data_IF_107245972213
#
_entry.id   IF_107245972213
#
_cell.length_a   1.000
_cell.length_b   1.000
_cell.length_c   1.000
_cell.angle_alpha   90.00
_cell.angle_beta   90.00
_cell.angle_gamma   90.00
#
_symmetry.space_group_name_H-M   'P 1'
#
loop_
_entity.id
_entity.type
_entity.pdbx_description
1 polymer ?
#
# COMPACT_ATOMS: atom_id res chain seq x y z
N UNK A 1 12.05 -6.24 -15.46
CA UNK A 1 11.16 -6.38 -15.94
C UNK A 1 9.72 -5.89 -14.65
N UNK A 2 9.63 -6.65 -13.44
CA UNK A 2 8.66 -6.22 -12.68
C UNK A 2 8.46 -4.53 -11.64
N UNK A 3 10.02 -4.16 -11.95
CA UNK A 3 9.40 -2.71 -11.39
C UNK A 3 8.75 -1.89 -12.34
N UNK A 4 9.41 -2.06 -13.75
CA UNK A 4 8.71 -1.03 -14.86
C UNK A 4 7.47 -1.14 -14.80
N UNK A 5 7.02 -2.73 -15.20
CA UNK A 5 5.69 -2.47 -14.92
C UNK A 5 4.85 -1.93 -13.74
N UNK A 6 5.11 -2.07 -12.27
CA UNK A 6 4.87 -1.91 -11.27
C UNK A 6 4.96 -0.41 -10.87
N UNK A 7 5.75 0.26 -11.91
CA UNK A 7 5.87 1.93 -11.83
C UNK A 7 4.88 1.86 -12.72
N UNK A 8 4.50 1.45 -14.05
CA UNK A 8 3.76 2.32 -15.56
C UNK A 8 2.41 1.84 -14.57
N UNK A 9 1.65 0.68 -13.86
CA UNK A 9 0.83 1.04 -12.91
C UNK A 9 0.06 1.88 -12.38
N UNK A 10 1.58 2.47 -11.37
CA UNK A 10 1.61 3.42 -10.44
C UNK A 10 1.36 4.88 -11.25
N UNK A 11 1.84 4.80 -12.31
CA UNK A 11 1.71 6.50 -13.08
C UNK A 11 0.11 5.87 -13.88
N UNK A 12 -0.61 5.11 -14.42
CA UNK A 12 -1.82 5.08 -15.21
C UNK A 12 -2.68 4.89 -13.73
N UNK A 13 -2.78 4.80 -12.48
CA UNK A 13 -3.15 5.21 -11.20
C UNK A 13 -3.00 6.77 -10.88
N UNK A 14 -2.27 7.33 -10.74
CA UNK A 14 -1.95 8.45 -11.09
C UNK A 14 -2.38 9.14 -11.70
N UNK A 15 -2.38 9.24 -13.13
CA UNK A 15 -3.40 9.33 -14.07
C UNK A 15 -4.76 9.49 -13.78
N UNK A 16 -5.50 8.39 -13.52
CA UNK A 16 -6.80 8.28 -13.41
C UNK A 16 -6.71 9.03 -11.90
N UNK A 17 -6.55 9.13 -10.96
CA UNK A 17 -6.66 10.14 -9.99
C UNK A 17 -6.59 11.49 -10.69
N UNK A 18 -5.67 12.07 -11.29
CA UNK A 18 -5.40 13.46 -11.55
C UNK A 18 -6.17 14.43 -12.72
N UNK A 19 -6.23 13.61 -13.79
CA UNK A 19 -7.00 13.76 -14.75
C UNK A 19 -8.93 13.17 -15.04
N UNK A 20 -8.67 11.90 -14.54
CA UNK A 20 -9.92 11.51 -15.18
C UNK A 20 -11.59 11.86 -14.18
N UNK A 21 -10.72 11.57 -12.92
CA UNK A 21 -12.22 12.57 -11.83
C UNK A 21 -12.05 12.57 -10.29
N UNK A 22 -12.19 13.94 -9.76
CA UNK A 22 -12.01 14.15 -8.42
C UNK A 22 -12.46 13.43 -7.80
N UNK A 23 -14.02 12.74 -8.47
CA UNK A 23 -14.87 12.00 -7.88
C UNK A 23 -14.90 10.29 -8.04
N UNK A 24 -14.38 10.37 -7.19
CA UNK A 24 -13.60 8.45 -6.85
C UNK A 24 -15.22 7.54 -7.17
N UNK A 25 -15.72 7.78 -6.78
CA UNK A 25 -17.45 6.79 -7.08
C UNK A 25 -17.35 6.38 -8.68
N UNK A 26 -17.42 7.29 -9.14
CA UNK A 26 -17.91 7.37 -10.64
C UNK A 26 -16.51 6.18 -10.93
N UNK A 27 -15.24 6.48 -11.11
CA UNK A 27 -14.58 5.88 -11.15
C UNK A 27 -14.63 4.32 -11.03
N UNK A 28 -15.27 4.26 -9.81
CA UNK A 28 -15.22 2.77 -8.89
C UNK A 28 -15.91 2.12 -9.45
N UNK A 29 -17.47 2.67 -9.67
CA UNK A 29 -18.25 1.78 -10.87
C UNK A 29 -18.07 1.51 -12.00
N UNK A 30 -17.03 2.33 -12.67
CA UNK A 30 -17.20 1.80 -13.92
C UNK A 30 -15.86 0.20 -13.90
N UNK A 31 -14.79 0.81 -13.06
CA UNK A 31 -13.99 -0.45 -13.41
C UNK A 31 -14.94 -1.88 -12.37
N UNK A 32 -15.46 -1.25 -11.26
CA UNK A 32 -16.08 -2.16 -11.48
C UNK A 32 -17.10 -3.32 -12.43
N UNK A 33 -17.82 -2.79 -12.78
CA UNK A 33 -18.89 -3.01 -13.96
C UNK A 33 -17.63 -3.57 -14.85
N UNK A 34 -16.38 -3.70 -15.36
CA UNK A 34 -15.62 -4.43 -15.60
C UNK A 34 -15.37 -5.37 -15.81
N UNK A 35 -15.77 -6.64 -16.88
CA UNK A 35 -15.21 -7.93 -16.62
C UNK A 35 -14.11 -8.76 -16.25
N UNK A 36 -13.25 -7.65 -16.49
CA UNK A 36 -11.28 -7.99 -16.00
C UNK A 36 -11.43 -7.31 -15.12
N UNK A 37 -12.21 -6.72 -13.73
CA UNK A 37 -12.03 -5.84 -12.64
C UNK A 37 -10.90 -6.51 -11.85
N UNK A 38 -11.26 -8.09 -11.94
CA UNK A 38 -10.00 -8.95 -10.35
C UNK A 38 -8.63 -8.88 -10.97
N UNK A 39 -8.69 -8.83 -12.26
CA UNK A 39 -7.43 -8.55 -12.88
C UNK A 39 -6.86 -7.22 -12.66
N UNK A 40 -7.60 -6.25 -12.89
CA UNK A 40 -7.18 -4.95 -12.64
C UNK A 40 -6.75 -4.93 -10.60
N UNK A 41 -7.75 -5.36 -9.81
CA UNK A 41 -7.49 -5.59 -8.77
C UNK A 41 -6.05 -6.01 -8.56
N UNK A 42 -6.18 -7.53 -8.56
CA UNK A 42 -4.76 -8.14 -8.88
C UNK A 42 -2.77 -7.34 -9.50
N UNK A 43 -3.47 -6.48 -10.55
CA UNK A 43 -2.30 -5.73 -10.87
C UNK A 43 -2.01 -4.90 -10.34
N UNK A 44 -3.38 -4.18 -9.54
CA UNK A 44 -2.61 -2.63 -8.78
C UNK A 44 -2.27 -2.67 -7.40
N UNK A 45 -2.83 -3.79 -6.96
CA UNK A 45 -2.61 -4.32 -5.46
C UNK A 45 -0.86 -5.23 -5.67
N UNK A 46 -0.65 -5.53 -6.81
CA UNK A 46 0.40 -6.11 -6.69
C UNK A 46 1.76 -5.29 -7.11
N UNK A 47 0.88 -4.09 -7.95
CA UNK A 47 2.15 -3.29 -7.82
C UNK A 47 2.37 -2.42 -7.08
N UNK A 48 1.62 -1.55 -6.60
CA UNK A 48 1.82 -0.87 -4.83
C UNK A 48 2.54 -1.96 -3.81
N UNK A 49 2.34 -3.11 -3.62
CA UNK A 49 3.45 -3.83 -3.01
C UNK A 49 4.80 -3.78 -3.12
N UNK A 50 4.53 -4.04 -4.57
CA UNK A 50 5.86 -3.99 -5.32
C UNK A 50 6.83 -2.95 -5.31
N UNK A 51 6.10 -1.77 -5.30
CA UNK A 51 6.91 -0.49 -5.11
C UNK A 51 7.17 0.29 -3.93
N UNK A 52 5.99 -0.72 -3.00
CA UNK A 52 6.52 -0.66 -1.20
C UNK A 52 7.87 -1.51 -1.01
N UNK A 53 7.67 -2.23 -1.28
CA UNK A 53 9.16 -3.05 -1.23
C UNK A 53 10.14 -2.58 -1.69
N UNK A 54 10.53 -2.31 -3.10
CA UNK A 54 11.52 -1.46 -3.47
C UNK A 54 11.75 -0.03 -2.50
N UNK A 55 10.31 0.97 -2.11
CA UNK A 55 10.90 2.11 -1.09
C UNK A 55 11.62 0.96 -0.13
N UNK A 56 11.23 0.26 0.95
CA UNK A 56 12.23 -0.29 1.80
C UNK A 56 13.59 -0.49 1.38
N UNK A 57 13.71 -1.10 0.26
CA UNK A 57 15.43 -1.47 0.03
C UNK A 57 15.88 0.33 -0.34
N UNK A 58 15.21 1.39 -0.88
CA UNK A 58 15.71 2.20 -0.65
C UNK A 58 16.11 3.00 0.80
N UNK A 59 15.22 2.72 1.35
CA UNK A 59 14.94 3.23 2.72
C UNK A 59 16.37 2.55 4.32
N UNK A 60 16.90 1.79 3.45
CA UNK A 60 17.67 0.88 3.82
C UNK A 60 18.93 0.46 3.11
N UNK A 61 18.92 2.11 2.29
CA UNK A 61 20.58 2.01 1.52
C UNK A 61 20.96 2.28 3.12
N UNK A 62 23.20 1.31 2.74
CA UNK A 62 23.59 1.63 3.69
C UNK A 62 24.64 2.89 3.72
N UNK A 63 25.43 2.99 4.59
CA UNK A 63 26.24 4.65 4.53
C UNK A 63 27.06 4.56 3.40
N UNK A 64 27.74 3.36 2.60
CA UNK A 64 28.60 3.47 1.30
C UNK A 64 27.59 4.21 -0.08
N UNK A 65 26.51 4.20 0.06
CA UNK A 65 25.56 4.56 -1.28
C UNK A 65 25.45 5.82 -1.12
N UNK A 66 25.82 6.85 -0.11
CA UNK A 66 25.18 7.84 0.19
C UNK A 66 26.17 8.92 0.81
N UNK A 67 27.89 8.09 0.64
CA UNK A 67 28.61 9.03 0.94
C UNK A 67 29.52 9.46 -0.51
N UNK A 68 29.11 8.38 -1.87
CA UNK A 68 29.32 8.98 -3.29
C UNK A 68 28.68 10.09 -3.60
N UNK A 69 29.36 10.87 -4.25
CA UNK A 69 28.35 12.46 -4.68
C UNK A 69 27.09 12.37 -5.43
N UNK A 70 26.98 11.22 -5.20
CA UNK A 70 25.25 11.33 -5.96
C UNK A 70 24.50 11.50 -4.49
N UNK A 71 24.63 11.75 -3.60
CA UNK A 71 23.08 12.21 -2.37
C UNK A 71 22.15 12.71 -2.89
N UNK A 72 22.66 14.00 -3.35
CA UNK A 72 20.86 15.02 -4.28
C UNK A 72 20.17 14.11 -5.13
N UNK A 73 20.57 12.46 -5.76
CA UNK A 73 20.13 11.75 -6.60
C UNK A 73 19.25 10.72 -5.63
N UNK A 74 20.26 9.66 -4.99
CA UNK A 74 19.09 9.51 -4.04
C UNK A 74 17.91 9.56 -3.54
N UNK A 75 18.34 10.71 -2.95
CA UNK A 75 17.21 11.71 -1.71
C UNK A 75 16.02 12.10 -2.98
N UNK A 76 16.41 12.69 -3.97
CA UNK A 76 15.40 12.71 -4.77
C UNK A 76 14.85 11.48 -5.07
N UNK A 77 15.27 10.49 -5.26
CA UNK A 77 14.98 8.84 -5.97
C UNK A 77 13.87 8.61 -4.94
N UNK A 78 14.25 8.67 -3.78
CA UNK A 78 13.73 8.21 -2.53
C UNK A 78 12.38 8.98 -2.17
N UNK A 79 12.46 10.53 -2.61
CA UNK A 79 10.97 11.04 -2.69
C UNK A 79 10.15 10.89 -3.52
N UNK A 80 10.47 10.33 -4.77
CA UNK A 80 9.97 10.38 -6.25
C UNK A 80 8.94 8.78 -5.47
N UNK A 81 9.67 8.10 -5.35
CA UNK A 81 9.36 6.28 -4.72
C UNK A 81 8.22 6.77 -3.48
N UNK A 82 8.51 7.68 -2.95
CA UNK A 82 7.18 7.96 -1.50
C UNK A 82 6.22 8.79 -2.71
N UNK A 83 6.40 10.01 -3.29
CA UNK A 83 5.02 10.00 -3.82
C UNK A 83 4.24 9.12 -4.88
N UNK A 84 5.63 8.65 -5.14
CA UNK A 84 4.82 7.40 -6.03
C UNK A 84 3.59 5.75 -5.09
N UNK A 85 4.30 6.19 -4.05
CA UNK A 85 3.70 4.69 -3.23
C UNK A 85 2.40 5.62 -2.44
N UNK A 86 2.84 6.86 -2.20
CA UNK A 86 1.12 7.78 -1.45
C UNK A 86 -0.01 7.78 -2.67
N UNK A 87 0.45 8.36 -3.72
CA UNK A 87 -0.65 7.80 -4.92
C UNK A 87 -1.23 6.93 -5.37
N UNK A 88 -0.39 5.69 -5.13
CA UNK A 88 -1.13 4.36 -5.67
C UNK A 88 -2.08 3.76 -4.46
N UNK A 89 -1.55 4.13 -3.37
CA UNK A 89 -2.65 3.87 -1.95
C UNK A 89 -3.65 4.72 -1.70
N UNK A 90 -3.15 5.94 -2.01
CA UNK A 90 -4.64 6.76 -1.99
C UNK A 90 -5.33 6.23 -3.04
N UNK A 91 -5.49 6.12 -4.29
CA UNK A 91 -5.80 5.32 -5.31
C UNK A 91 -6.94 4.47 -5.07
N UNK A 92 -5.98 3.19 -4.61
CA UNK A 92 -6.43 2.29 -3.38
C UNK A 92 -7.69 2.34 -2.33
N UNK A 93 -7.26 3.19 -1.69
CA UNK A 93 -7.83 3.56 -0.56
C UNK A 93 -9.23 4.36 -0.89
N UNK A 94 -9.28 5.42 -1.73
CA UNK A 94 -10.84 5.44 -2.15
C UNK A 94 -11.40 4.13 -3.09
N UNK A 95 -10.87 3.41 -3.67
CA UNK A 95 -11.50 2.20 -4.42
C UNK A 95 -12.69 1.08 -2.82
N UNK A 96 -11.37 1.17 -2.25
CA UNK A 96 -12.11 0.22 -0.85
C UNK A 96 -13.17 1.09 -0.66
N UNK A 97 -13.11 2.48 -0.42
CA UNK A 97 -14.51 3.29 0.17
C UNK A 97 -15.77 2.44 -0.46
N UNK A 98 -15.64 2.38 -1.90
CA UNK A 98 -16.64 1.49 -2.83
C UNK A 98 -17.14 0.24 -2.11
N UNK A 99 -18.64 0.14 -1.39
CA UNK A 99 -18.75 -1.01 -0.96
C UNK A 99 -18.63 -2.62 -1.80
N UNK A 100 -19.24 -2.00 -3.28
CA UNK A 100 -19.19 -2.85 -4.29
C UNK A 100 -18.34 -3.42 -4.62
N UNK A 101 -16.52 -2.49 -4.86
CA UNK A 101 -15.47 -2.97 -4.69
C UNK A 101 -14.86 -3.87 -3.63
N UNK A 102 -15.29 -3.75 -2.60
CA UNK A 102 -14.70 -4.47 -1.52
C UNK A 102 -15.50 -5.87 -1.84
N UNK A 103 -16.53 -5.75 -1.85
CA UNK A 103 -17.39 -7.23 -1.84
C UNK A 103 -16.33 -7.54 -3.29
N UNK A 104 -15.85 -6.83 -4.13
CA UNK A 104 -15.42 -7.62 -5.55
C UNK A 104 -13.77 -8.69 -4.70
N UNK A 105 -13.29 -7.78 -4.14
CA UNK A 105 -11.90 -7.31 -3.21
C UNK A 105 -11.84 -9.05 -2.25
N UNK A 106 -13.09 -9.06 -1.53
CA UNK A 106 -13.25 -10.12 -0.83
C UNK A 106 -13.55 -11.50 -1.47
N UNK A 107 -14.20 -11.30 -2.68
CA UNK A 107 -13.74 -12.61 -3.35
C UNK A 107 -12.77 -12.91 -3.87
N UNK A 108 -11.69 -12.08 -4.13
CA UNK A 108 -10.54 -12.23 -4.63
C UNK A 108 -9.76 -13.13 -3.58
N UNK A 109 -8.98 -14.62 -4.06
CA UNK A 109 -8.72 -15.80 -2.95
C UNK A 109 -7.10 -14.78 -2.53
N UNK A 110 -6.52 -14.01 -3.50
CA UNK A 110 -4.88 -14.03 -3.41
C UNK A 110 -5.21 -13.01 -2.23
N UNK A 111 -5.68 -11.53 -2.48
CA UNK A 111 -5.72 -10.70 -1.62
C UNK A 111 -6.64 -10.56 -0.37
N UNK A 112 -7.72 -11.35 -0.30
CA UNK A 112 -8.30 -11.69 1.10
C UNK A 112 -7.92 -12.83 1.45
N UNK A 113 -8.31 -13.76 1.13
CA UNK A 113 -7.85 -15.28 1.16
C UNK A 113 -6.73 -15.94 1.81
N UNK A 114 -5.79 -15.36 1.07
CA UNK A 114 -4.21 -15.81 1.42
C UNK A 114 -4.02 -14.65 1.81
N UNK A 115 -4.36 -13.51 2.53
CA UNK A 115 -4.01 -12.52 3.36
C UNK A 115 -2.68 -11.70 2.19
N UNK A 116 -3.36 -11.37 1.28
CA UNK A 116 -1.93 -10.63 0.01
C UNK A 116 -2.44 -9.07 0.41
N UNK A 117 -3.89 -8.80 1.08
CA UNK A 117 -3.85 -7.38 1.53
C UNK A 117 -3.05 -6.79 3.41
N UNK A 118 -3.21 -8.09 4.33
CA UNK A 118 -2.25 -8.31 5.01
C UNK A 118 -0.82 -8.01 5.16
N UNK A 119 -0.28 -8.79 3.89
CA UNK A 119 1.33 -8.57 3.23
C UNK A 119 1.37 -7.07 3.03
N UNK A 120 0.24 -6.40 2.08
CA UNK A 120 0.64 -5.07 1.60
C UNK A 120 0.76 -4.28 3.03
N UNK A 121 -0.25 -4.04 3.95
CA UNK A 121 -0.45 -3.64 5.47
C UNK A 121 1.14 -3.73 5.98
N UNK A 122 1.61 -5.35 6.39
CA UNK A 122 2.37 -5.37 7.24
C UNK A 122 4.02 -5.02 6.04
N UNK A 123 4.41 -5.15 5.39
CA UNK A 123 4.99 -4.26 4.29
C UNK A 123 5.21 -3.26 4.58
N UNK A 124 4.40 -2.49 4.68
CA UNK A 124 3.79 -0.67 4.51
C UNK A 124 4.32 -0.56 6.43
N UNK A 125 4.33 -1.34 7.33
CA UNK A 125 4.26 -1.11 8.80
C UNK A 125 5.37 -1.16 9.02
N UNK A 126 6.41 -2.01 8.25
CA UNK A 126 7.82 -2.90 8.41
C UNK A 126 8.42 -1.82 7.41
N UNK A 127 7.58 -0.19 6.50
CA UNK A 127 8.50 0.84 6.77
C UNK A 127 9.28 1.09 7.62
N UNK A 128 10.88 1.51 7.35
CA UNK A 128 12.31 1.56 8.50
C UNK A 128 12.77 2.75 8.07
N UNK A 129 12.98 3.72 8.21
CA UNK A 129 13.61 4.53 7.64
C UNK A 129 15.27 4.75 8.10
N UNK A 130 16.37 4.64 7.47
CA UNK A 130 17.90 4.17 7.84
C UNK A 130 18.51 5.62 8.73
N UNK A 131 18.66 5.42 9.48
CA UNK A 131 19.15 6.65 10.31
C UNK A 131 20.56 7.06 9.88
N UNK A 132 21.18 6.69 8.99
CA UNK A 132 22.10 7.21 7.73
C UNK A 132 21.49 7.90 6.53
N UNK A 133 20.05 8.18 6.65
CA UNK A 133 19.40 8.83 5.80
C UNK A 133 19.65 10.60 6.45
N UNK A 134 20.20 11.76 6.01
CA UNK A 134 20.05 12.74 6.68
C UNK A 134 17.89 13.23 6.97
N UNK A 135 17.92 12.78 7.86
CA UNK A 135 16.17 12.64 8.01
C UNK A 135 15.48 13.63 7.24
N UNK A 136 14.83 13.48 6.01
CA UNK A 136 14.41 14.74 5.51
C UNK A 136 12.78 14.57 6.36
N UNK A 137 12.56 15.75 6.92
CA UNK A 137 11.15 15.54 7.39
C UNK A 137 9.80 15.33 6.83
N UNK A 138 10.04 15.33 5.21
CA UNK A 138 9.87 15.10 4.52
C UNK A 138 8.93 13.49 4.58
N UNK A 139 10.81 12.67 4.40
CA UNK A 139 10.09 11.18 3.99
C UNK A 139 9.76 10.78 5.36
N UNK A 140 10.08 11.26 6.19
CA UNK A 140 9.61 10.46 7.58
C UNK A 140 7.87 10.81 7.62
N UNK A 141 7.12 12.04 7.01
CA UNK A 141 5.61 12.37 6.87
C UNK A 141 5.44 11.49 5.79
N UNK A 142 6.22 11.46 5.23
CA UNK A 142 5.40 9.99 3.65
C UNK A 142 5.15 8.79 4.23
N UNK A 143 6.26 8.64 5.17
CA UNK A 143 6.57 7.18 5.25
C UNK A 143 5.49 6.75 6.60
N UNK A 144 4.83 7.86 7.14
CA UNK A 144 3.75 7.78 8.45
C UNK A 144 2.54 8.08 7.44
N UNK A 145 2.08 8.78 6.43
CA UNK A 145 0.89 8.76 5.33
C UNK A 145 0.73 7.77 4.72
N UNK A 146 1.78 6.84 4.27
CA UNK A 146 1.51 5.59 3.83
C UNK A 146 0.93 4.34 4.76
N UNK A 147 1.99 4.54 5.87
CA UNK A 147 1.15 3.70 7.28
C UNK A 147 -0.66 3.99 7.58
N UNK A 148 -0.58 5.08 7.79
CA UNK A 148 -1.96 5.23 8.17
C UNK A 148 -2.88 5.13 6.84
N UNK A 149 -2.41 5.47 5.50
CA UNK A 149 -3.57 4.84 4.26
C UNK A 149 -3.91 3.10 4.09
N UNK A 150 -2.94 2.66 4.22
CA UNK A 150 -2.88 0.93 4.41
C UNK A 150 -3.39 0.57 5.61
N UNK A 151 -3.50 1.15 6.56
CA UNK A 151 -4.72 0.73 8.09
C UNK A 151 -5.75 1.31 7.43
N UNK A 152 -5.68 2.67 6.82
CA UNK A 152 -7.45 2.95 6.36
C UNK A 152 -8.18 2.09 5.60
N UNK A 153 -7.12 1.45 4.68
CA UNK A 153 -7.71 0.59 3.90
C UNK A 153 -7.86 -0.86 4.51
N UNK A 154 -6.89 -1.47 5.48
CA UNK A 154 -7.55 -2.79 6.32
C UNK A 154 -8.71 -2.20 7.28
N UNK A 155 -9.61 -1.04 7.56
CA UNK A 155 -10.03 -0.61 8.57
C UNK A 155 -11.70 -0.92 8.05
N UNK A 156 -11.56 -0.06 5.98
CA UNK A 156 -12.21 -0.20 5.28
C UNK A 156 -12.97 -1.83 5.07
N UNK A 157 -11.77 -3.22 5.20
CA UNK A 157 -12.52 -3.99 4.97
C UNK A 157 -12.76 -4.21 5.86
N UNK A 158 -12.56 -4.27 7.61
CA UNK A 158 -13.38 -4.69 8.04
C UNK A 158 -14.15 -4.54 8.58
N UNK A 159 -14.54 -3.45 8.43
CA UNK A 159 -15.87 -2.76 8.89
C UNK A 159 -16.96 -3.42 7.63
N UNK A 160 -16.71 -4.29 6.84
CA UNK A 160 -17.62 -4.35 6.02
C UNK A 160 -18.93 -5.19 6.40
N UNK A 161 -20.03 -5.18 6.04
CA UNK A 161 -20.73 -5.71 6.60
C UNK A 161 -21.62 -7.00 6.21
N UNK A 162 -21.14 -7.15 4.90
CA UNK A 162 -21.77 -8.49 3.89
C UNK A 162 -20.75 -9.61 3.76
N UNK A 163 -19.59 -9.46 4.37
CA UNK A 163 -18.34 -10.37 4.70
C UNK A 163 -17.73 -10.18 5.75
N UNK A 164 -17.69 -10.92 7.11
CA UNK A 164 -16.22 -10.52 7.74
C UNK A 164 -15.06 -11.16 7.36
N UNK A 165 -14.39 -10.10 6.96
CA UNK A 165 -13.00 -10.30 6.55
C UNK A 165 -11.96 -10.46 7.19
N UNK A 166 -12.49 -10.79 8.78
CA UNK A 166 -11.28 -11.49 9.81
C UNK A 166 -11.85 -12.76 9.89
N UNK A 167 -13.30 -13.42 9.50
CA UNK A 167 -13.48 -14.48 9.29
C UNK A 167 -12.91 -15.55 7.91
N UNK A 168 -12.88 -14.62 6.87
CA UNK A 168 -12.21 -15.50 5.82
C UNK A 168 -10.94 -15.47 6.32
N UNK A 169 -9.98 -14.33 6.55
CA UNK A 169 -8.19 -14.55 6.98
C UNK A 169 -8.25 -15.64 7.78
N UNK A 170 -9.29 -16.17 9.04
CA UNK A 170 -8.91 -16.65 10.34
C UNK A 170 -8.86 -18.23 9.27
N UNK A 171 -10.00 -18.58 8.38
CA UNK A 171 -10.34 -19.83 7.61
C UNK A 171 -8.85 -19.96 7.16
N UNK A 172 -8.04 -19.36 7.02
CA UNK A 172 -6.46 -20.10 6.49
C UNK A 172 -5.48 -19.71 7.55
N UNK A 173 -4.74 -20.88 7.99
CA UNK A 173 -3.18 -20.78 9.16
C UNK A 173 -2.73 -19.78 8.83
N UNK A 174 -2.26 -19.73 7.54
CA UNK A 174 -1.09 -18.68 6.91
C UNK A 174 -1.43 -16.81 7.23
N UNK A 175 -2.99 -17.13 6.66
CA UNK A 175 -3.09 -15.90 6.52
C UNK A 175 -3.32 -14.97 8.11
N UNK A 176 -4.06 -16.31 9.03
CA UNK A 176 -4.31 -15.81 10.76
C UNK A 176 -2.57 -15.90 10.90
N UNK A 177 -1.40 -16.33 10.87
CA UNK A 177 -0.38 -15.70 11.35
C UNK A 177 0.10 -14.40 10.73
N UNK A 178 -0.36 -13.92 9.77
CA UNK A 178 0.09 -12.80 9.21
C UNK A 178 -0.87 -11.91 10.07
N UNK A 179 -2.14 -11.63 10.23
CA UNK A 179 -3.03 -11.15 11.03
C UNK A 179 -2.65 -10.66 12.26
N UNK A 180 -2.29 -11.81 12.91
CA UNK A 180 -1.21 -11.50 14.21
C UNK A 180 0.13 -10.49 14.23
N UNK A 181 0.51 -10.89 13.39
CA UNK A 181 2.10 -10.35 12.66
C UNK A 181 1.53 -8.94 12.88
N UNK A 182 0.48 -8.60 11.95
CA UNK A 182 -0.18 -7.09 11.79
C UNK A 182 -0.54 -6.64 12.69
N UNK A 183 -1.43 -7.08 13.73
CA UNK A 183 -1.56 -6.89 14.89
C UNK A 183 -0.38 -6.21 15.91
N UNK A 184 0.68 -6.98 15.99
CA UNK A 184 1.49 -6.64 16.83
C UNK A 184 2.31 -5.55 16.13
N UNK A 185 2.29 -5.00 15.22
CA UNK A 185 3.07 -4.00 14.21
C UNK A 185 2.22 -2.65 14.61
N UNK A 186 0.51 -3.02 14.60
CA UNK A 186 -0.51 -1.90 14.76
C UNK A 186 -0.11 -1.15 16.15
N UNK A 187 -0.03 -2.58 17.48
CA UNK A 187 0.35 -2.31 18.27
C UNK A 187 1.86 -1.43 18.52
N UNK A 188 2.70 -1.69 18.12
CA UNK A 188 4.16 -1.20 18.14
C UNK A 188 3.82 0.07 17.46
N UNK A 189 2.76 1.09 16.81
CA UNK A 189 2.96 2.20 16.38
C UNK A 189 2.17 2.80 16.98
N UNK A 190 0.86 2.43 17.99
CA UNK A 190 0.49 3.15 19.38
C UNK A 190 1.68 3.58 20.26
N UNK A 191 2.67 2.84 20.38
CA UNK A 191 3.64 3.34 21.40
C UNK A 191 4.75 4.50 21.00
N UNK A 192 4.69 4.39 19.48
CA UNK A 192 5.71 5.57 19.38
C UNK A 192 4.80 6.88 18.77
N UNK A 193 3.78 7.07 19.13
CA UNK A 193 2.78 8.42 18.63
C UNK A 193 2.35 8.81 20.05
N UNK A 194 3.09 8.05 21.45
CA UNK A 194 2.83 8.60 22.51
C UNK A 194 4.21 8.96 23.60
N UNK A 195 5.12 9.35 22.79
CA UNK A 195 6.45 10.24 23.44
C UNK A 195 6.16 11.43 22.49
#
# INVERSE_FOLDING_TARGET
MPLLYSALVACIMYLLTACISSQWSELAYVLQAHPKADIFIDVAFGAVRMNINFLQIKLSADENEFHSNSSLGAEKAVNFCCQQCEASLQFLQSLCQNKSFRERLFRNKEWCGKGGVLCLVQATLKLNISPFLKEPLAVVASVSRLKARVLSILLHLCESESVSYLDEVTSIPESLELAKCVAVEVSLIEQFYIL
#
